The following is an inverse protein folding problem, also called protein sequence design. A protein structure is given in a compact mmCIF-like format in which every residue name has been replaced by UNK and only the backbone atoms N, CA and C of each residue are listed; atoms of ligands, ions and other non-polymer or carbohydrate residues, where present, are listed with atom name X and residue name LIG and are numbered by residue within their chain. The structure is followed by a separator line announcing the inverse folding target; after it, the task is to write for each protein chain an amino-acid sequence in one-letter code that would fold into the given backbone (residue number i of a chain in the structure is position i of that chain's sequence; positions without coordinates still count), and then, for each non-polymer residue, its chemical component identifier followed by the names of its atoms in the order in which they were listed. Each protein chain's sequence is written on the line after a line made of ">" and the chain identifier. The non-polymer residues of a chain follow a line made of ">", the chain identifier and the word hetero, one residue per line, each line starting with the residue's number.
data_IF_583382380690
#
_entry.id   IF_583382380690
#
_cell.length_a   1.000
_cell.length_b   1.000
_cell.length_c   1.000
_cell.angle_alpha   90.00
_cell.angle_beta   90.00
_cell.angle_gamma   90.00
#
_symmetry.space_group_name_H-M   'P 1'
#
loop_
_entity.id
_entity.type
_entity.pdbx_description
1 polymer ?
#
# COMPACT_ATOMS: atom_id res chain seq x y z
N UNK A 1 -10.08 41.58 -38.58
CA UNK A 1 -8.77 42.24 -38.17
C UNK A 1 -8.24 41.29 -37.61
N UNK A 2 -7.59 40.05 -38.41
CA UNK A 2 -7.10 39.12 -37.30
C UNK A 2 -6.21 39.71 -36.92
N UNK A 3 -5.59 39.77 -35.42
CA UNK A 3 -4.06 40.21 -34.02
C UNK A 3 -3.23 38.85 -34.68
N UNK A 4 -2.24 39.01 -35.64
CA UNK A 4 -1.12 38.06 -35.42
C UNK A 4 -0.57 37.85 -34.41
N UNK A 5 -0.23 36.67 -33.69
CA UNK A 5 0.18 36.48 -32.74
C UNK A 5 2.10 36.76 -32.82
N UNK A 6 2.58 37.46 -31.95
CA UNK A 6 3.60 37.81 -32.25
C UNK A 6 4.59 36.81 -31.53
N UNK A 7 6.07 35.92 -31.88
CA UNK A 7 6.46 34.86 -31.49
C UNK A 7 7.27 35.67 -30.39
N UNK A 8 7.43 36.61 -29.59
CA UNK A 8 8.00 37.36 -28.40
C UNK A 8 6.90 36.53 -27.04
N UNK A 9 5.77 36.96 -27.79
CA UNK A 9 4.54 36.69 -26.88
C UNK A 9 4.51 35.17 -26.44
N UNK A 10 4.44 34.02 -27.82
CA UNK A 10 4.76 32.67 -27.42
C UNK A 10 6.17 32.65 -26.20
N UNK A 11 6.97 33.23 -26.89
CA UNK A 11 8.33 32.67 -26.22
C UNK A 11 8.30 33.42 -24.71
N UNK A 12 7.16 34.31 -24.36
CA UNK A 12 7.52 34.49 -22.96
C UNK A 12 6.25 33.65 -21.91
N UNK A 13 4.99 32.92 -22.71
CA UNK A 13 4.48 32.08 -22.07
C UNK A 13 5.18 30.89 -21.95
N UNK A 14 5.70 30.31 -23.08
CA UNK A 14 6.32 29.38 -22.90
C UNK A 14 7.57 29.05 -21.35
N UNK A 15 8.23 30.18 -21.40
CA UNK A 15 9.53 30.35 -20.95
C UNK A 15 8.43 30.47 -19.03
N UNK A 16 7.72 30.91 -18.58
CA UNK A 16 6.51 31.23 -17.72
C UNK A 16 6.22 29.95 -16.75
N UNK A 17 5.77 28.87 -18.04
CA UNK A 17 5.31 27.68 -18.10
C UNK A 17 6.49 26.77 -17.59
N UNK A 18 7.56 26.99 -18.01
CA UNK A 18 8.68 25.97 -17.84
C UNK A 18 8.91 26.19 -16.80
N UNK A 19 9.60 27.59 -15.76
CA UNK A 19 9.54 27.91 -14.61
C UNK A 19 8.85 27.44 -13.69
N UNK A 20 7.28 27.41 -13.56
CA UNK A 20 6.38 26.87 -13.15
C UNK A 20 6.52 25.27 -13.18
N UNK A 21 6.53 24.90 -13.72
CA UNK A 21 6.57 23.46 -14.45
C UNK A 21 8.01 23.38 -13.62
N UNK A 22 9.06 23.48 -13.51
CA UNK A 22 10.73 23.30 -12.78
C UNK A 22 10.19 23.17 -11.19
N UNK A 23 9.35 24.16 -10.58
CA UNK A 23 9.27 24.17 -9.29
C UNK A 23 8.25 23.21 -8.93
N UNK A 24 7.05 23.27 -9.55
CA UNK A 24 5.74 22.13 -9.12
C UNK A 24 6.13 20.69 -9.49
N UNK A 25 7.06 19.74 -10.22
CA UNK A 25 7.42 18.64 -10.74
C UNK A 25 8.20 18.41 -9.36
N UNK A 26 9.06 19.07 -8.61
CA UNK A 26 9.66 18.34 -7.16
C UNK A 26 9.12 18.49 -6.15
N UNK A 27 7.46 19.46 -5.89
CA UNK A 27 7.19 19.56 -4.81
C UNK A 27 5.92 18.40 -5.17
N UNK A 28 5.37 17.91 -6.49
CA UNK A 28 4.22 17.11 -6.67
C UNK A 28 5.05 15.23 -6.21
N UNK A 29 6.20 14.92 -6.42
CA UNK A 29 6.67 14.29 -5.88
C UNK A 29 7.11 13.86 -4.73
N UNK A 30 7.43 15.35 -3.70
CA UNK A 30 7.81 14.86 -2.24
C UNK A 30 6.28 14.58 -1.84
N UNK A 31 5.21 15.65 -2.07
CA UNK A 31 3.45 15.79 -1.86
C UNK A 31 3.08 14.06 -2.11
N UNK A 32 3.30 13.60 -3.55
CA UNK A 32 2.56 12.26 -3.41
C UNK A 32 3.19 11.01 -2.57
N UNK A 33 3.99 11.59 -2.49
CA UNK A 33 4.89 10.53 -1.25
C UNK A 33 4.58 10.40 0.39
N UNK A 34 4.29 11.39 0.73
CA UNK A 34 3.51 12.49 2.20
C UNK A 34 2.38 11.37 2.20
N UNK A 35 1.76 11.89 0.93
CA UNK A 35 0.47 11.13 1.14
C UNK A 35 0.08 9.62 1.15
N UNK A 36 1.09 9.00 0.48
CA UNK A 36 1.75 7.15 0.67
C UNK A 36 1.98 7.07 2.12
N UNK A 37 3.11 7.80 2.34
CA UNK A 37 3.46 7.29 4.43
C UNK A 37 2.24 7.66 5.11
N UNK A 38 0.91 8.62 4.93
CA UNK A 38 -0.07 8.91 5.42
C UNK A 38 -1.09 7.84 5.42
N UNK A 39 -0.89 7.49 4.17
CA UNK A 39 -1.58 5.86 3.89
C UNK A 39 -1.58 4.26 5.01
N UNK A 40 -0.06 4.37 4.52
CA UNK A 40 1.05 3.02 5.51
C UNK A 40 0.34 3.52 6.79
N UNK A 41 0.40 4.48 7.39
CA UNK A 41 -0.35 4.94 8.87
C UNK A 41 -1.49 4.85 9.11
N UNK A 42 -1.84 5.12 8.57
CA UNK A 42 -3.60 5.10 8.46
C UNK A 42 -3.46 2.90 8.44
N UNK A 43 -3.35 1.95 7.39
CA UNK A 43 -3.06 0.86 7.53
C UNK A 43 -2.72 0.18 9.10
N UNK A 44 -1.76 0.74 9.13
CA UNK A 44 -0.65 0.38 10.64
C UNK A 44 -1.63 0.74 11.64
N UNK A 45 -2.78 1.56 11.77
CA UNK A 45 -3.61 1.54 12.72
C UNK A 45 -4.83 0.68 12.50
N UNK A 46 -5.48 0.54 11.36
CA UNK A 46 -6.17 -0.87 11.48
C UNK A 46 -5.99 -2.17 11.50
N UNK A 47 -4.79 -2.34 11.51
CA UNK A 47 -4.05 -3.53 11.78
C UNK A 47 -4.02 -3.66 13.48
N UNK A 48 -3.12 -2.35 13.80
CA UNK A 48 -2.79 -2.51 15.52
C UNK A 48 -4.45 -2.64 15.92
N UNK A 49 -5.34 -2.14 15.93
CA UNK A 49 -6.69 -2.50 16.13
C UNK A 49 -7.74 -3.54 16.16
N UNK A 50 -7.57 -4.47 14.72
CA UNK A 50 -7.75 -6.02 14.55
C UNK A 50 -6.78 -6.70 15.29
N UNK A 51 -5.67 -6.31 15.83
CA UNK A 51 -4.87 -7.11 16.66
C UNK A 51 -5.37 -6.91 18.14
N UNK A 52 -5.96 -6.01 18.83
CA UNK A 52 -6.33 -5.41 19.70
C UNK A 52 -7.66 -6.28 20.02
N UNK A 53 -8.39 -6.47 19.24
CA UNK A 53 -10.02 -6.77 19.03
C UNK A 53 -9.77 -8.47 19.01
N UNK A 54 -8.44 -9.00 18.37
CA UNK A 54 -7.90 -10.56 18.25
C UNK A 54 -7.61 -10.57 20.03
N UNK A 55 -7.18 -10.14 20.71
CA UNK A 55 -6.62 -9.95 21.83
C UNK A 55 -7.62 -10.23 22.73
N UNK A 56 -8.43 -9.41 22.76
CA UNK A 56 -9.57 -9.39 23.50
C UNK A 56 -10.87 -10.82 23.29
N UNK A 57 -11.35 -11.13 21.56
CA UNK A 57 -11.18 -12.45 21.71
C UNK A 57 -10.67 -13.98 22.12
N UNK A 58 -9.39 -13.93 22.41
CA UNK A 58 -8.57 -14.94 22.42
C UNK A 58 -7.74 -14.96 24.27
N UNK A 59 -8.44 -14.44 25.06
CA UNK A 59 -8.09 -14.95 25.93
C UNK A 59 -6.69 -14.13 26.39
N UNK A 60 -6.71 -12.45 26.10
CA UNK A 60 -5.60 -11.65 25.96
C UNK A 60 -3.40 -12.33 24.72
N UNK A 61 -3.69 -13.99 24.74
CA UNK A 61 -3.15 -14.15 23.77
C UNK A 61 -3.16 -13.27 22.42
N UNK A 62 -1.28 -13.45 22.25
CA UNK A 62 -1.00 -13.21 20.86
C UNK A 62 -0.70 -13.58 19.74
N UNK A 63 -1.45 -13.44 18.28
CA UNK A 63 -1.56 -14.94 17.70
C UNK A 63 -0.04 -14.93 16.85
N UNK A 64 0.23 -16.26 17.11
CA UNK A 64 1.52 -16.78 15.97
C UNK A 64 1.71 -16.00 14.61
N UNK A 65 3.03 -16.13 14.94
CA UNK A 65 3.46 -15.62 13.49
C UNK A 65 3.41 -16.25 12.09
N UNK A 66 2.77 -17.34 12.52
CA UNK A 66 2.94 -18.82 11.62
C UNK A 66 1.76 -19.47 11.82
N UNK A 67 0.58 -20.72 11.97
CA UNK A 67 -0.07 -21.16 12.36
C UNK A 67 0.02 -22.53 10.77
N UNK A 68 -0.72 -23.72 11.29
CA UNK A 68 -1.25 -24.71 10.62
C UNK A 68 -2.45 -25.17 10.38
N UNK A 69 -2.82 -24.69 9.41
CA UNK A 69 -4.68 -24.64 9.67
C UNK A 69 -5.32 -25.79 9.44
N UNK A 70 -6.56 -26.09 10.41
CA UNK A 70 -6.95 -27.36 10.68
C UNK A 70 -7.04 -28.46 9.43
N UNK A 71 -7.15 -28.03 7.73
CA UNK A 71 -7.68 -28.71 7.13
C UNK A 71 -6.25 -29.15 6.39
N UNK A 72 -5.59 -29.30 6.28
CA UNK A 72 -3.97 -29.34 5.78
C UNK A 72 -4.10 -29.08 4.39
N UNK A 73 -5.27 -28.54 4.24
CA UNK A 73 -5.59 -27.66 2.54
C UNK A 73 -4.61 -25.98 2.95
N UNK A 74 -3.33 -26.43 2.90
CA UNK A 74 -3.18 -25.14 3.09
C UNK A 74 -2.88 -25.11 1.09
N UNK A 75 -3.35 -23.38 0.70
CA UNK A 75 -3.21 -23.16 -0.75
C UNK A 75 -2.04 -23.05 -0.86
N UNK A 76 -0.89 -22.85 0.19
CA UNK A 76 0.70 -22.79 0.18
C UNK A 76 1.12 -23.90 -0.22
N UNK A 77 0.94 -24.62 -1.09
CA UNK A 77 1.26 -25.74 -1.65
C UNK A 77 2.69 -26.33 -1.53
N UNK A 78 3.18 -25.68 -0.33
CA UNK A 78 4.32 -26.45 0.06
C UNK A 78 4.90 -26.52 1.39
N UNK A 79 4.40 -26.30 2.60
CA UNK A 79 3.86 -26.13 3.71
C UNK A 79 2.73 -26.26 4.90
N UNK A 80 1.84 -26.30 4.37
CA UNK A 80 0.66 -25.82 5.01
C UNK A 80 0.82 -24.77 6.41
N UNK A 81 0.97 -23.67 6.15
CA UNK A 81 1.34 -22.46 7.35
C UNK A 81 0.53 -21.40 6.71
N UNK A 82 -0.74 -20.44 7.67
CA UNK A 82 -1.06 -19.67 7.73
C UNK A 82 -0.13 -18.44 7.97
N UNK A 83 -0.11 -17.54 7.35
CA UNK A 83 0.46 -16.17 8.32
C UNK A 83 -0.20 -15.67 9.26
N UNK A 84 0.08 -14.38 10.13
CA UNK A 84 -0.76 -13.91 10.95
C UNK A 84 -1.79 -12.80 10.74
N UNK A 85 -1.61 -12.25 9.31
CA UNK A 85 -2.71 -11.63 8.75
C UNK A 85 -3.93 -12.33 8.33
N UNK A 86 -4.09 -13.56 8.13
CA UNK A 86 -5.04 -14.27 7.80
C UNK A 86 -5.96 -14.63 9.40
N UNK A 87 -5.41 -14.45 10.44
CA UNK A 87 -5.92 -14.58 11.52
C UNK A 87 -7.07 -13.39 12.04
N UNK A 88 -6.29 -11.65 11.52
CA UNK A 88 -6.55 -10.48 11.44
C UNK A 88 -7.87 -9.45 10.55
N UNK A 89 -7.59 -11.38 9.52
CA UNK A 89 -8.58 -10.70 7.82
C UNK A 89 -10.30 -10.50 8.76
N UNK A 90 -10.09 -11.38 9.68
CA UNK A 90 -11.66 -11.38 10.11
C UNK A 90 -12.68 -10.26 10.73
N UNK A 91 -11.50 -9.02 11.49
CA UNK A 91 -11.57 -8.07 12.28
C UNK A 91 -11.28 -6.90 10.70
N UNK A 92 -10.48 -6.94 10.09
CA UNK A 92 -9.68 -6.02 8.99
C UNK A 92 -10.89 -6.02 7.80
N UNK A 93 -11.49 -7.36 7.37
CA UNK A 93 -12.00 -7.47 6.28
C UNK A 93 -11.71 -7.28 4.66
N UNK A 94 -10.75 -6.34 4.71
CA UNK A 94 -10.05 -5.93 3.74
C UNK A 94 -7.99 -6.34 3.88
N UNK A 95 -7.55 -6.85 3.00
CA UNK A 95 -5.91 -7.13 2.75
C UNK A 95 -5.35 -6.19 2.59
N UNK A 96 -5.90 -5.15 1.77
CA UNK A 96 -4.84 -3.98 1.46
C UNK A 96 -4.74 -3.25 2.41
N UNK A 97 -4.83 -3.75 3.61
CA UNK A 97 -4.52 -2.78 4.92
C UNK A 97 -3.19 -3.68 5.66
N UNK A 98 -2.98 -4.42 5.27
CA UNK A 98 -1.08 -5.14 5.36
C UNK A 98 -0.01 -4.35 4.74
N UNK A 99 -0.56 -3.94 3.40
CA UNK A 99 0.56 -3.62 2.48
C UNK A 99 0.82 -1.96 2.74
N UNK A 100 1.72 -1.55 2.94
CA UNK A 100 2.12 -0.08 2.63
C UNK A 100 2.63 0.29 1.20
N UNK A 101 1.58 1.51 0.84
CA UNK A 101 1.39 1.81 -0.73
C UNK A 101 3.08 2.34 -1.20
N UNK A 102 4.02 2.84 0.11
CA UNK A 102 5.12 3.51 -0.74
C UNK A 102 6.28 2.17 -0.64
N UNK A 103 6.03 0.87 -0.13
CA UNK A 103 6.75 -0.22 -0.87
C UNK A 103 6.65 -0.30 -1.59
N UNK A 104 8.25 -0.49 -2.91
CA UNK A 104 8.10 -0.74 -3.97
C UNK A 104 6.97 -1.89 -4.52
N UNK A 105 6.51 -1.83 -5.83
CA UNK A 105 5.62 -2.96 -6.43
C UNK A 105 6.33 -4.24 -6.07
N UNK A 106 7.71 -4.16 -5.11
CA UNK A 106 8.70 -5.49 -5.12
C UNK A 106 7.81 -6.70 -4.38
N UNK A 107 7.32 -7.21 -5.61
CA UNK A 107 6.65 -8.92 -5.32
C UNK A 107 6.17 -9.49 -4.32
N UNK A 108 5.86 -9.02 -3.44
CA UNK A 108 4.57 -9.32 -2.00
C UNK A 108 3.37 -9.28 -2.49
N UNK A 109 2.72 -8.02 -3.36
CA UNK A 109 1.17 -7.59 -3.54
C UNK A 109 0.47 -8.74 -5.00
N UNK A 110 1.32 -9.06 -5.20
CA UNK A 110 1.20 -9.73 -6.60
C UNK A 110 0.31 -11.48 -6.16
N UNK A 111 -0.93 -11.86 -7.06
CA UNK A 111 -1.63 -13.12 -6.40
C UNK A 111 -0.29 -14.19 -6.81
N UNK A 112 0.31 -13.89 -7.84
CA UNK A 112 1.20 -14.34 -8.57
C UNK A 112 2.38 -14.76 -8.04
N UNK A 113 2.63 -13.83 -7.21
CA UNK A 113 3.91 -13.91 -6.80
C UNK A 113 4.63 -15.21 -5.32
N UNK A 114 5.33 -15.83 -5.61
CA UNK A 114 5.26 -17.23 -4.59
C UNK A 114 5.42 -16.67 -3.16
N UNK A 115 5.22 -15.68 -2.81
CA UNK A 115 5.35 -15.18 -1.44
C UNK A 115 4.21 -14.81 -1.17
N UNK A 116 3.66 -14.32 -1.78
CA UNK A 116 1.73 -13.79 -1.95
C UNK A 116 1.34 -15.17 -1.08
N UNK A 117 1.56 -16.47 -1.79
CA UNK A 117 1.23 -17.82 -1.24
C UNK A 117 1.37 -17.87 -0.05
N UNK A 118 2.65 -17.64 0.78
CA UNK A 118 2.54 -17.89 2.09
C UNK A 118 2.09 -17.11 3.20
N UNK A 119 1.93 -15.90 2.86
CA UNK A 119 0.99 -14.22 3.82
C UNK A 119 -0.34 -14.49 3.43
N UNK A 120 -1.00 -14.80 2.81
CA UNK A 120 -2.32 -15.11 2.04
C UNK A 120 -3.19 -16.10 1.27
N UNK A 121 -2.20 -17.10 0.59
CA UNK A 121 -2.45 -18.22 0.19
C UNK A 121 -3.00 -19.53 0.03
#
# INVERSE_FOLDING_TARGET
>A
MRKAFTLIELLVVIAIIAILGAILFPVFAQAREKARQSQCLANLRQVSLAALMYLQDYDERFFPAFFVGPDNLAPVRTYGYYGWPWLLYPYTKVYEVFWCPSEAESNCRKPDHPYFGYVFG
#
